data_IF_784676107779
#
_entry.id   IF_784676107779
#
_cell.length_a   1.000
_cell.length_b   1.000
_cell.length_c   1.000
_cell.angle_alpha   90.00
_cell.angle_beta   90.00
_cell.angle_gamma   90.00
#
_symmetry.space_group_name_H-M   'P 1'
#
loop_
_entity.id
_entity.type
_entity.pdbx_description
1 polymer ?
#
# COMPACT_ATOMS: atom_id res chain seq x y z
N UNK A 1 42.36 -20.34 -44.87
CA UNK A 1 42.38 -19.96 -43.06
C UNK A 1 40.89 -18.99 -43.07
N UNK A 2 40.26 -19.31 -43.03
CA UNK A 2 39.14 -18.12 -42.95
C UNK A 2 37.97 -18.72 -42.19
N UNK A 3 38.11 -18.55 -40.80
CA UNK A 3 37.35 -18.50 -39.91
C UNK A 3 37.65 -18.28 -38.25
N UNK A 4 37.07 -17.48 -37.53
CA UNK A 4 37.05 -17.18 -36.27
C UNK A 4 37.03 -16.01 -35.51
N UNK A 5 36.82 -15.04 -36.54
CA UNK A 5 37.51 -13.72 -36.12
C UNK A 5 35.89 -12.83 -35.80
N UNK A 6 35.05 -13.50 -36.85
CA UNK A 6 33.70 -12.74 -36.58
C UNK A 6 32.48 -13.10 -36.02
N UNK A 7 32.92 -14.76 -35.44
CA UNK A 7 32.19 -14.96 -34.37
C UNK A 7 32.65 -14.72 -32.81
N UNK A 8 33.29 -14.15 -32.33
CA UNK A 8 33.94 -13.16 -31.11
C UNK A 8 33.20 -12.12 -31.03
N UNK A 9 32.90 -11.40 -32.47
CA UNK A 9 32.52 -9.82 -31.96
C UNK A 9 30.59 -10.01 -31.37
N UNK A 10 29.88 -10.95 -32.17
CA UNK A 10 28.77 -11.23 -32.03
C UNK A 10 28.60 -11.58 -30.43
N UNK A 11 29.66 -12.23 -29.74
CA UNK A 11 28.85 -12.64 -28.45
C UNK A 11 29.13 -11.39 -27.25
N UNK A 12 30.26 -10.82 -27.43
CA UNK A 12 30.34 -9.66 -26.54
C UNK A 12 29.27 -8.35 -26.99
N UNK A 13 28.68 -8.35 -27.86
CA UNK A 13 27.67 -7.86 -27.56
C UNK A 13 26.09 -7.87 -27.10
N UNK A 14 25.59 -9.10 -27.48
CA UNK A 14 25.08 -9.81 -26.68
C UNK A 14 25.50 -9.74 -24.87
N UNK A 15 26.20 -9.75 -24.37
CA UNK A 15 26.31 -9.35 -22.99
C UNK A 15 25.94 -7.59 -22.40
N UNK A 16 26.48 -6.71 -22.75
CA UNK A 16 26.25 -5.84 -22.78
C UNK A 16 25.23 -5.21 -22.28
N UNK A 17 23.93 -5.61 -23.42
CA UNK A 17 22.48 -5.14 -23.40
C UNK A 17 22.12 -6.30 -22.33
N UNK A 18 22.40 -7.47 -22.12
CA UNK A 18 21.53 -8.41 -20.99
C UNK A 18 22.18 -7.81 -19.47
N UNK A 19 22.52 -6.82 -19.20
CA UNK A 19 23.12 -6.32 -17.83
C UNK A 19 22.17 -4.94 -17.60
N UNK A 20 21.62 -4.07 -18.46
CA UNK A 20 20.95 -2.75 -18.13
C UNK A 20 19.58 -2.97 -17.30
N UNK A 21 19.15 -4.22 -17.38
CA UNK A 21 17.84 -4.67 -16.40
C UNK A 21 17.90 -5.51 -15.40
N UNK A 22 18.94 -5.12 -14.67
CA UNK A 22 19.15 -5.59 -13.14
C UNK A 22 18.50 -3.81 -11.94
N UNK A 23 17.58 -4.76 -12.13
CA UNK A 23 16.49 -4.50 -10.99
C UNK A 23 16.84 -3.33 -9.91
N UNK A 24 16.73 -1.82 -10.22
CA UNK A 24 16.48 -1.71 -9.09
C UNK A 24 15.02 -1.65 -8.36
N UNK A 25 15.18 -2.82 -7.94
CA UNK A 25 14.05 -3.13 -7.54
C UNK A 25 13.85 -2.42 -6.03
N UNK A 26 13.35 -1.16 -5.65
CA UNK A 26 13.31 -0.69 -4.95
C UNK A 26 12.99 -1.07 -3.73
N UNK A 27 13.52 -1.39 -2.37
CA UNK A 27 12.29 -1.78 -1.67
C UNK A 27 12.02 -0.90 -0.62
N UNK A 28 11.35 -0.17 -1.46
CA UNK A 28 10.51 0.70 -0.67
C UNK A 28 9.65 0.19 0.19
N UNK A 29 9.04 0.36 1.17
CA UNK A 29 7.78 -0.02 1.97
C UNK A 29 6.63 -0.16 0.74
N UNK A 30 6.07 -1.22 -0.17
CA UNK A 30 4.91 -1.22 -0.85
C UNK A 30 3.68 -0.59 -0.07
N UNK A 31 3.69 0.66 -0.22
CA UNK A 31 2.25 1.42 0.28
C UNK A 31 1.89 1.90 -0.77
N UNK A 32 0.16 1.17 -0.71
CA UNK A 32 -1.26 1.46 -2.19
C UNK A 32 -0.71 2.91 -2.27
N UNK A 33 -1.10 3.55 -2.92
CA UNK A 33 -0.97 4.76 -3.71
C UNK A 33 -2.14 5.26 -2.75
N UNK A 34 -3.26 4.64 -3.18
CA UNK A 34 -4.62 4.87 -2.82
C UNK A 34 -4.39 5.42 -1.18
N UNK A 35 -3.57 4.54 -0.19
CA UNK A 35 -3.14 4.49 1.15
C UNK A 35 -2.44 5.58 1.42
N UNK A 36 -1.68 5.66 0.76
CA UNK A 36 -1.40 7.36 1.02
C UNK A 36 -2.11 8.53 0.99
N UNK A 37 -2.89 8.44 -0.24
CA UNK A 37 -3.77 9.69 -0.86
C UNK A 37 -4.52 9.63 -0.29
N UNK A 38 -5.38 8.95 0.44
CA UNK A 38 -6.82 9.00 1.55
C UNK A 38 -6.69 8.62 2.63
N UNK A 39 -5.90 7.47 2.94
CA UNK A 39 -6.25 6.97 4.24
C UNK A 39 -5.13 7.82 5.59
N UNK A 40 -3.72 7.63 5.21
CA UNK A 40 -2.34 8.11 6.23
C UNK A 40 -2.77 9.17 6.75
N UNK A 41 -3.63 10.28 6.24
CA UNK A 41 -3.46 11.64 6.63
C UNK A 41 -4.71 11.40 8.16
N UNK A 42 -5.80 10.31 8.47
CA UNK A 42 -6.12 10.43 9.60
C UNK A 42 -5.94 9.01 9.98
N UNK A 43 -5.35 8.04 9.21
CA UNK A 43 -4.84 6.74 10.17
C UNK A 43 -3.57 6.50 10.43
N UNK A 44 -2.85 7.18 10.12
CA UNK A 44 -1.33 7.44 9.97
C UNK A 44 -0.50 6.28 9.13
N UNK A 45 0.72 5.94 9.44
CA UNK A 45 0.93 4.34 9.18
C UNK A 45 1.34 3.67 9.80
N UNK A 46 1.47 2.35 9.44
CA UNK A 46 1.58 1.44 10.30
C UNK A 46 2.83 1.35 11.16
N UNK A 47 2.95 1.50 12.18
CA UNK A 47 4.57 1.84 12.75
C UNK A 47 5.06 3.17 12.92
N UNK A 48 4.36 4.10 12.49
CA UNK A 48 4.60 5.74 11.92
C UNK A 48 3.80 6.85 12.58
N UNK A 49 3.63 7.31 11.90
CA UNK A 49 2.67 8.56 12.27
C UNK A 49 1.69 8.18 13.42
N UNK A 50 1.16 8.70 14.51
CA UNK A 50 -0.04 8.74 15.51
C UNK A 50 -0.90 8.67 14.72
N UNK A 51 -1.94 8.21 14.47
CA UNK A 51 -3.50 8.36 14.06
C UNK A 51 -3.89 9.07 15.36
N UNK A 52 -4.07 10.39 15.04
CA UNK A 52 -4.44 11.65 15.72
C UNK A 52 -6.10 11.88 15.38
N UNK A 53 -6.89 10.98 14.34
CA UNK A 53 -7.63 11.86 13.76
C UNK A 53 -9.03 10.66 13.81
N UNK A 54 -8.11 9.26 13.39
CA UNK A 54 -9.14 8.32 13.40
C UNK A 54 -8.19 7.22 14.19
N UNK A 55 -9.05 6.01 14.08
CA UNK A 55 -7.83 4.60 14.55
C UNK A 55 -7.12 4.34 13.70
N UNK A 56 -5.76 3.82 14.42
CA UNK A 56 -4.88 2.78 13.54
C UNK A 56 -5.29 1.71 13.33
N UNK A 57 -5.49 1.82 12.17
CA UNK A 57 -5.60 0.56 10.90
C UNK A 57 -5.32 -0.96 11.21
N UNK A 58 -4.11 -0.95 12.04
CA UNK A 58 -3.18 -2.07 12.08
C UNK A 58 -3.88 -2.76 13.47
N UNK A 59 -4.42 -2.00 14.21
CA UNK A 59 -5.11 -2.67 15.29
C UNK A 59 -6.57 -3.05 14.98
N UNK A 60 -7.22 -2.92 13.92
CA UNK A 60 -8.89 -2.96 13.56
C UNK A 60 -9.01 -4.58 13.48
N UNK A 61 -9.31 -4.73 14.19
CA UNK A 61 -10.46 -6.56 13.62
C UNK A 61 -11.51 -6.62 12.79
N UNK A 62 -11.49 -6.13 11.71
CA UNK A 62 -12.24 -5.96 10.20
C UNK A 62 -11.73 -7.19 9.88
N UNK A 63 -13.03 -7.98 9.33
CA UNK A 63 -12.88 -8.48 8.10
C UNK A 63 -12.67 -7.75 6.74
N UNK A 64 -12.58 -8.64 5.75
CA UNK A 64 -12.14 -7.61 4.73
C UNK A 64 -13.31 -7.20 4.21
N UNK A 65 -14.74 -7.95 4.21
CA UNK A 65 -16.24 -7.01 3.91
C UNK A 65 -16.36 -6.25 4.91
N UNK A 66 -16.36 -6.41 6.06
CA UNK A 66 -16.49 -5.24 6.95
C UNK A 66 -15.29 -3.91 7.13
N UNK A 67 -14.52 -4.29 6.47
CA UNK A 67 -13.49 -3.09 6.22
C UNK A 67 -13.89 -2.14 4.45
N UNK A 68 -14.60 -3.34 3.44
CA UNK A 68 -15.20 -2.13 2.38
C UNK A 68 -16.08 -1.63 3.00
N UNK A 69 -16.77 -2.42 3.55
CA UNK A 69 -17.85 -1.67 4.21
C UNK A 69 -17.99 -0.11 4.86
N UNK A 70 -16.89 -0.10 5.81
CA UNK A 70 -16.60 1.09 6.50
C UNK A 70 -15.94 1.79 5.58
N UNK A 71 -15.06 1.49 4.36
CA UNK A 71 -14.20 2.72 3.24
C UNK A 71 -15.12 3.45 2.91
N UNK A 72 -16.19 2.22 1.55
CA UNK A 72 -17.15 2.74 0.96
C UNK A 72 -18.30 3.63 1.75
N UNK A 73 -18.89 3.30 2.92
CA UNK A 73 -20.42 3.87 3.61
C UNK A 73 -20.04 5.09 4.67
N UNK A 74 -18.65 5.02 4.79
CA UNK A 74 -17.76 5.52 6.25
C UNK A 74 -17.86 4.83 7.37
N UNK A 75 -17.45 5.69 8.12
CA UNK A 75 -17.55 4.76 10.06
C UNK A 75 -17.73 6.00 10.97
N UNK A 76 -18.48 5.43 12.27
CA UNK A 76 -18.80 6.22 13.24
C UNK A 76 -17.37 5.68 14.47
N UNK A 77 -16.68 6.58 14.48
CA UNK A 77 -15.12 6.57 15.56
C UNK A 77 -15.78 6.97 16.82
N UNK A 78 -16.77 7.49 17.08
CA UNK A 78 -17.38 7.73 18.77
C UNK A 78 -18.27 6.22 19.02
N UNK A 79 -18.07 5.61 18.33
CA UNK A 79 -19.47 4.23 18.70
C UNK A 79 -18.12 2.95 18.41
N UNK A 80 -18.59 1.83 18.34
CA UNK A 80 -18.30 0.29 18.10
C UNK A 80 -17.13 0.74 16.40
N UNK A 81 -16.42 -0.18 15.99
CA UNK A 81 -15.72 -0.68 17.11
C UNK A 81 -14.08 0.20 17.80
N UNK A 82 -13.90 1.45 17.53
CA UNK A 82 -13.08 2.25 18.46
C UNK A 82 -13.84 3.34 19.41
N UNK A 83 -13.91 3.58 20.83
CA UNK A 83 -14.18 4.75 21.03
C UNK A 83 -13.14 5.15 21.44
N UNK A 84 -12.64 6.26 21.24
CA UNK A 84 -11.12 7.41 22.15
C UNK A 84 -12.13 8.77 22.10
N UNK A 85 -11.84 9.21 23.17
CA UNK A 85 -12.36 10.77 23.06
C UNK A 85 -11.24 11.42 22.65
N UNK A 86 -10.01 11.28 22.25
CA UNK A 86 -8.80 11.82 21.89
C UNK A 86 -8.92 11.78 20.09
N UNK A 87 -10.09 11.68 19.55
CA UNK A 87 -10.10 11.71 18.26
C UNK A 87 -10.83 12.89 18.20
N UNK A 88 -9.89 13.96 17.37
CA UNK A 88 -10.04 15.56 16.68
C UNK A 88 -11.51 15.19 15.85
N UNK A 89 -12.11 13.84 15.28
CA UNK A 89 -12.96 13.48 14.55
C UNK A 89 -14.26 12.65 14.87
N UNK A 90 -14.90 11.95 14.73
CA UNK A 90 -15.64 11.24 15.57
C UNK A 90 -16.57 10.66 13.88
N UNK A 91 -15.99 10.42 13.10
CA UNK A 91 -16.43 10.01 11.73
C UNK A 91 -15.40 10.03 10.71
N UNK A 92 -15.40 8.82 9.65
CA UNK A 92 -14.80 8.83 8.66
C UNK A 92 -16.08 9.29 7.66
N UNK A 93 -15.47 9.90 6.93
CA UNK A 93 -16.58 9.93 5.23
C UNK A 93 -16.61 9.08 4.85
N UNK A 94 -17.19 8.75 3.72
CA UNK A 94 -17.40 7.72 2.38
C UNK A 94 -16.05 7.85 1.77
N UNK A 95 -15.52 6.85 1.33
CA UNK A 95 -14.60 7.04 0.15
C UNK A 95 -15.46 6.40 -1.55
N UNK A 96 -15.92 6.88 -1.70
CA UNK A 96 -16.33 6.93 -3.06
C UNK A 96 -15.61 6.27 -4.09
N UNK A 97 -14.23 7.38 -4.01
CA UNK A 97 -13.35 7.08 -5.06
C UNK A 97 -12.09 5.85 -5.32
N UNK A 98 -12.56 5.22 -4.29
CA UNK A 98 -11.38 4.30 -4.01
C UNK A 98 -12.33 3.14 -4.66
N UNK A 99 -11.78 2.24 -5.44
CA UNK A 99 -12.12 0.59 -5.94
C UNK A 99 -12.15 0.09 -4.65
N UNK A 100 -12.89 -1.53 -4.92
CA UNK A 100 -13.03 -2.31 -4.16
C UNK A 100 -11.34 -2.95 -4.29
N UNK A 101 -11.07 -2.98 -5.52
CA UNK A 101 -9.61 -3.67 -5.67
C UNK A 101 -8.24 -2.83 -4.98
N UNK A 102 -8.86 -1.57 -4.78
CA UNK A 102 -7.70 -1.20 -3.95
C UNK A 102 -8.17 -1.13 -2.29
N UNK A 103 -8.98 -0.97 -2.24
CA UNK A 103 -9.48 -1.12 -0.58
C UNK A 103 -8.95 -2.65 -0.48
N UNK A 104 -8.95 -4.11 -1.33
CA UNK A 104 -8.40 -4.86 -0.58
C UNK A 104 -6.95 -5.12 -0.81
N UNK A 105 -6.07 -4.29 -1.47
CA UNK A 105 -4.60 -4.10 -1.58
C UNK A 105 -4.01 -3.50 -0.13
N UNK A 106 -5.28 -2.42 0.64
CA UNK A 106 -4.87 -1.58 1.42
C UNK A 106 -5.23 -2.02 3.03
N UNK A 107 -6.01 -3.25 2.77
CA UNK A 107 -6.67 -4.26 3.96
C UNK A 107 -5.40 -5.05 3.68
N UNK A 108 -5.29 -6.04 2.68
CA UNK A 108 -4.04 -6.63 2.85
C UNK A 108 -2.49 -5.94 2.93
N UNK A 109 -2.05 -4.97 3.29
CA UNK A 109 -0.71 -3.97 3.58
C UNK A 109 -0.77 -3.87 4.97
N UNK A 110 -2.32 -3.64 5.44
CA UNK A 110 -2.88 -2.89 6.76
C UNK A 110 -2.20 -4.45 7.91
N UNK A 111 -3.09 -5.85 7.18
CA UNK A 111 -2.85 -7.15 7.61
C UNK A 111 -1.26 -7.20 7.80
N UNK A 112 -0.89 -7.20 6.85
CA UNK A 112 0.83 -7.49 6.81
C UNK A 112 1.53 -6.95 7.67
N UNK A 113 1.49 -5.98 8.79
CA UNK A 113 1.78 -5.49 9.42
C UNK A 113 1.04 -4.88 10.77
N UNK A 114 0.25 -6.02 11.36
CA UNK A 114 -0.43 -6.38 12.21
C UNK A 114 0.68 -7.06 13.44
#
# INVERSE_FOLDING_TARGET
MENNRSVTWLYAFLIVMGVTLIGCVGAGDDVPEAYKKRCIKCHGTPNGLKATVGPDLVKSEYTLDQFIMQVKNGSRWDKKPVRKDSFKRKKMPAQPMVTEAQIKEIFEYVRKRR
#
